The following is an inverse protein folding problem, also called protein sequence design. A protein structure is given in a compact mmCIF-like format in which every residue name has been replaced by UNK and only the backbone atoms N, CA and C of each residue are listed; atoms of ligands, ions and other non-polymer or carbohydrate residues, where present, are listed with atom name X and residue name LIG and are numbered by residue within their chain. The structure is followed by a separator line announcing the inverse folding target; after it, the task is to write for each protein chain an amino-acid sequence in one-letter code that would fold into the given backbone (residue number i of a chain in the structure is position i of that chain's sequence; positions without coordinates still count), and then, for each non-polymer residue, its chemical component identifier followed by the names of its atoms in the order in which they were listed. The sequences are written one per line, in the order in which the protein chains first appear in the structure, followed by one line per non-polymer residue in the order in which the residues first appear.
data_IF_730092063926
#
_entry.id   IF_730092063926
#
_cell.length_a   1.000
_cell.length_b   1.000
_cell.length_c   1.000
_cell.angle_alpha   90.00
_cell.angle_beta   90.00
_cell.angle_gamma   90.00
#
_symmetry.space_group_name_H-M   'P 1'
#
loop_
_entity.id
_entity.type
_entity.pdbx_description
1 polymer ?
#
# COMPACT_ATOMS: atom_id res chain seq x y z
N UNK A 1 15.49 22.86 19.31
CA UNK A 1 16.45 22.48 18.03
C UNK A 1 16.64 23.96 17.07
N UNK A 2 16.07 24.32 16.55
CA UNK A 2 15.89 25.77 15.97
C UNK A 2 16.35 27.26 16.89
N UNK A 3 15.47 27.41 18.12
CA UNK A 3 16.11 27.75 18.96
C UNK A 3 17.35 28.07 19.17
N UNK A 4 17.96 26.69 19.35
CA UNK A 4 19.04 26.36 19.85
C UNK A 4 20.00 26.54 19.23
N UNK A 5 19.73 26.16 17.81
CA UNK A 5 20.88 26.75 16.47
C UNK A 5 20.85 27.94 16.65
N UNK A 6 19.95 28.93 16.84
CA UNK A 6 20.17 30.16 16.75
C UNK A 6 20.74 31.23 18.32
N UNK A 7 20.77 29.92 18.75
CA UNK A 7 21.70 30.94 20.16
C UNK A 7 23.32 30.45 19.86
N UNK A 8 23.97 29.46 18.93
CA UNK A 8 25.30 29.05 18.04
C UNK A 8 25.56 29.39 17.06
N UNK A 9 24.30 29.92 15.83
CA UNK A 9 24.90 30.85 15.02
C UNK A 9 24.37 32.11 15.08
N UNK A 10 25.40 33.31 15.22
CA UNK A 10 25.80 34.38 15.70
C UNK A 10 25.23 34.99 13.68
N UNK A 11 24.28 35.73 13.88
CA UNK A 11 23.61 36.01 12.34
C UNK A 11 24.76 37.00 11.54
N UNK A 12 25.38 37.33 12.03
CA UNK A 12 26.71 38.33 11.68
C UNK A 12 27.57 37.27 10.76
N UNK A 13 27.58 35.83 10.89
CA UNK A 13 28.37 35.07 10.71
C UNK A 13 28.22 34.40 9.08
N UNK A 14 26.69 34.58 8.81
CA UNK A 14 26.28 34.56 7.44
C UNK A 14 25.79 35.73 6.64
N UNK A 15 26.52 35.77 5.26
CA UNK A 15 26.41 36.72 4.61
C UNK A 15 24.87 36.57 3.64
N UNK A 16 24.57 37.82 2.87
CA UNK A 16 23.88 37.73 1.41
C UNK A 16 24.80 36.47 0.59
N UNK A 17 25.35 36.85 0.11
CA UNK A 17 26.38 35.96 -0.34
C UNK A 17 26.25 33.68 -0.07
N UNK A 18 26.12 33.97 0.62
CA UNK A 18 26.33 32.70 1.66
C UNK A 18 24.91 31.82 1.17
N UNK A 19 24.38 33.10 1.67
CA UNK A 19 22.27 32.16 1.20
C UNK A 19 22.28 32.34 -0.30
N UNK A 20 22.76 33.19 -1.19
CA UNK A 20 22.55 32.78 -2.40
C UNK A 20 23.05 31.17 -2.82
N UNK A 21 24.59 31.17 -2.52
CA UNK A 21 25.36 29.86 -2.53
C UNK A 21 24.50 29.15 -2.14
N UNK A 22 23.99 29.02 -1.06
CA UNK A 22 22.95 27.66 -0.75
C UNK A 22 21.84 27.16 -1.02
N UNK A 23 21.27 28.49 -1.90
CA UNK A 23 19.82 28.40 -3.20
C UNK A 23 20.67 28.11 -4.12
N UNK A 24 22.24 27.82 -4.42
CA UNK A 24 22.03 27.69 -5.93
C UNK A 24 23.07 26.29 -5.67
N UNK A 25 23.17 25.31 -4.50
CA UNK A 25 23.39 24.54 -4.06
C UNK A 25 22.07 23.58 -4.32
N UNK A 26 21.37 24.05 -3.77
CA UNK A 26 19.89 23.63 -3.46
C UNK A 26 19.70 23.07 -4.51
N UNK A 27 19.48 24.13 -5.69
CA UNK A 27 18.81 23.91 -6.90
C UNK A 27 19.62 22.72 -7.84
N UNK A 28 20.99 23.10 -8.00
CA UNK A 28 21.67 21.80 -8.49
C UNK A 28 20.98 20.56 -7.78
N UNK A 29 21.00 20.43 -6.62
CA UNK A 29 20.81 18.72 -5.61
C UNK A 29 19.19 18.56 -6.62
N UNK A 30 18.37 19.76 -6.63
CA UNK A 30 16.88 19.90 -6.95
C UNK A 30 16.69 18.99 -8.24
N UNK A 31 17.16 19.51 -9.25
CA UNK A 31 17.38 19.19 -10.76
C UNK A 31 17.53 18.12 -10.79
N UNK A 32 18.87 17.70 -10.05
CA UNK A 32 19.48 16.33 -10.01
C UNK A 32 18.66 15.66 -9.78
N UNK A 33 18.00 15.54 -8.53
CA UNK A 33 16.81 14.90 -7.86
C UNK A 33 15.69 14.67 -9.28
N UNK A 34 14.89 15.69 -9.32
CA UNK A 34 13.71 15.35 -10.19
C UNK A 34 14.28 15.12 -11.92
N UNK A 35 15.23 14.95 -12.33
CA UNK A 35 16.13 14.24 -13.31
C UNK A 35 16.04 12.28 -13.20
N UNK A 36 16.69 12.38 -11.77
CA UNK A 36 16.69 11.14 -11.65
C UNK A 36 15.18 10.23 -11.46
N UNK A 37 14.63 11.28 -10.92
CA UNK A 37 12.77 10.45 -10.68
C UNK A 37 12.25 10.41 -12.02
N UNK A 38 12.42 11.54 -12.97
CA UNK A 38 11.77 11.63 -13.84
C UNK A 38 12.27 10.58 -14.90
N UNK A 39 13.26 9.86 -14.91
CA UNK A 39 13.80 8.65 -15.48
C UNK A 39 13.74 7.53 -14.85
N UNK A 40 13.25 7.10 -13.75
CA UNK A 40 12.53 6.04 -13.21
C UNK A 40 11.50 6.14 -13.31
N UNK A 41 10.87 7.13 -13.23
CA UNK A 41 9.18 7.22 -13.12
C UNK A 41 8.36 6.82 -14.65
N UNK A 42 8.62 8.07 -15.53
CA UNK A 42 8.14 7.70 -16.96
C UNK A 42 9.15 6.65 -17.79
N UNK A 43 10.78 7.26 -17.75
CA UNK A 43 11.60 6.26 -18.66
C UNK A 43 11.17 5.12 -18.67
N UNK A 44 10.70 4.60 -17.32
CA UNK A 44 11.60 2.92 -17.59
C UNK A 44 9.87 2.28 -16.84
N UNK A 45 9.10 2.91 -16.71
CA UNK A 45 7.48 3.14 -16.68
C UNK A 45 6.97 1.75 -15.89
N UNK A 46 7.46 1.35 -14.83
CA UNK A 46 7.48 0.58 -13.71
C UNK A 46 7.73 0.61 -12.17
N UNK A 47 8.72 1.67 -12.13
CA UNK A 47 9.08 1.52 -10.95
C UNK A 47 7.98 1.17 -9.75
N UNK A 48 6.84 1.88 -10.01
CA UNK A 48 6.23 2.42 -8.25
C UNK A 48 5.30 1.02 -8.61
N UNK A 49 5.44 0.10 -9.59
CA UNK A 49 4.59 -1.10 -9.38
C UNK A 49 5.47 -2.51 -9.20
N UNK A 50 7.25 -1.92 -9.37
CA UNK A 50 7.77 -2.77 -8.75
C UNK A 50 8.18 -2.35 -6.91
N UNK A 51 8.30 -1.11 -6.54
CA UNK A 51 8.28 -0.50 -5.39
C UNK A 51 6.55 -1.55 -4.33
N UNK A 52 5.73 -1.19 -4.89
CA UNK A 52 4.79 -1.71 -3.82
C UNK A 52 4.93 -2.98 -4.28
N UNK A 53 5.27 -4.28 -5.31
CA UNK A 53 5.31 -5.42 -5.08
C UNK A 53 6.51 -6.10 -4.17
N UNK A 54 7.13 -4.95 -4.06
CA UNK A 54 8.58 -5.64 -2.79
C UNK A 54 7.45 -6.15 -1.61
N UNK A 55 8.24 -6.72 -0.64
CA UNK A 55 7.90 -7.56 0.57
C UNK A 55 8.27 -6.17 1.41
N UNK A 56 7.26 -6.16 2.67
CA UNK A 56 7.14 -4.82 3.70
C UNK A 56 8.81 -4.86 4.22
N UNK A 57 9.64 -5.75 4.31
CA UNK A 57 10.74 -5.74 4.98
C UNK A 57 11.87 -5.46 4.14
N UNK A 58 11.22 -5.82 2.73
CA UNK A 58 12.47 -5.09 1.26
C UNK A 58 12.09 -3.69 1.25
N UNK A 59 11.14 -3.44 1.50
CA UNK A 59 11.00 -1.67 1.82
C UNK A 59 11.38 -1.28 2.58
N UNK A 60 10.91 -1.66 3.50
CA UNK A 60 12.00 -0.45 4.53
C UNK A 60 13.72 -0.90 5.11
N UNK A 61 13.85 -1.75 4.21
CA UNK A 61 15.66 -2.22 3.93
C UNK A 61 15.87 -0.95 3.19
N UNK A 62 15.08 -0.80 1.78
CA UNK A 62 15.60 0.46 1.14
C UNK A 62 15.41 1.94 1.51
N UNK A 63 14.15 2.05 2.44
CA UNK A 63 14.17 3.26 3.25
C UNK A 63 15.43 3.12 4.24
N UNK A 64 15.31 2.55 4.95
CA UNK A 64 16.41 2.71 5.71
C UNK A 64 17.81 2.80 5.43
N UNK A 65 18.27 2.22 4.34
CA UNK A 65 19.61 2.45 3.43
C UNK A 65 19.75 3.90 2.96
N UNK A 66 18.63 4.07 2.25
CA UNK A 66 17.98 5.50 1.94
C UNK A 66 18.37 6.92 3.36
N UNK A 67 17.81 6.52 4.58
CA UNK A 67 18.07 7.44 5.68
C UNK A 67 19.55 7.53 5.56
N UNK A 68 20.24 6.33 6.11
CA UNK A 68 21.46 5.68 6.43
C UNK A 68 22.86 6.64 5.50
N UNK A 69 22.57 6.73 4.25
CA UNK A 69 23.32 7.64 3.27
C UNK A 69 23.34 9.16 3.24
N UNK A 70 22.34 9.35 3.61
CA UNK A 70 21.53 10.57 3.72
C UNK A 70 22.18 11.08 4.84
N UNK A 71 22.12 10.54 6.26
CA UNK A 71 23.09 10.83 7.57
C UNK A 71 24.28 10.75 7.37
N UNK A 72 25.07 9.86 6.59
CA UNK A 72 26.53 9.86 6.32
C UNK A 72 26.94 11.03 5.16
N UNK A 73 26.23 11.63 4.23
CA UNK A 73 26.31 12.36 3.49
C UNK A 73 26.93 13.91 4.53
N UNK A 74 28.65 14.18 3.92
CA UNK A 74 28.96 15.25 4.29
C UNK A 74 28.29 16.55 4.06
N UNK A 75 27.28 17.06 2.68
CA UNK A 75 26.80 18.24 2.22
C UNK A 75 25.80 17.97 3.16
N UNK A 76 24.99 17.58 4.02
CA UNK A 76 23.92 17.95 5.24
C UNK A 76 25.41 18.30 6.48
N UNK A 77 24.30 19.87 6.65
CA UNK A 77 24.99 20.71 7.51
C UNK A 77 25.21 20.39 8.29
N UNK A 78 23.84 19.63 9.18
CA UNK A 78 24.18 18.74 10.52
C UNK A 78 24.03 17.41 10.09
N UNK A 79 24.24 16.96 9.37
CA UNK A 79 24.75 15.26 9.58
C UNK A 79 23.09 14.71 10.02
N UNK A 80 22.92 13.73 10.67
CA UNK A 80 22.11 12.99 10.81
C UNK A 80 20.98 14.41 11.64
N UNK A 81 21.47 15.32 12.18
CA UNK A 81 20.10 15.91 13.09
C UNK A 81 19.03 17.30 12.23
N UNK A 82 19.54 16.76 10.81
CA UNK A 82 18.73 17.34 9.63
C UNK A 82 17.61 16.42 9.46
N UNK A 83 17.67 15.33 9.64
CA UNK A 83 16.54 14.53 9.71
C UNK A 83 14.80 14.68 10.83
N UNK A 84 15.44 15.70 11.95
CA UNK A 84 14.98 16.17 12.84
C UNK A 84 14.15 17.36 11.91
N UNK A 85 13.90 18.24 11.14
CA UNK A 85 13.41 18.52 10.26
C UNK A 85 12.60 18.52 9.34
N UNK A 86 12.62 17.04 9.01
CA UNK A 86 11.78 16.13 8.38
C UNK A 86 10.37 15.25 8.07
N UNK A 87 9.94 16.00 8.58
CA UNK A 87 9.06 14.80 9.34
C UNK A 87 7.95 14.04 8.60
N UNK A 88 8.19 14.19 6.92
CA UNK A 88 7.73 13.91 6.24
C UNK A 88 8.32 11.94 5.89
N UNK A 89 9.46 12.38 5.94
CA UNK A 89 10.76 10.87 5.80
C UNK A 89 10.49 10.14 7.02
N UNK A 90 9.30 9.42 7.15
CA UNK A 90 9.35 8.82 8.25
C UNK A 90 9.59 7.28 7.54
N UNK A 91 9.94 5.82 8.13
CA UNK A 91 9.56 4.79 7.78
C UNK A 91 8.06 4.25 8.25
N UNK A 92 7.43 4.87 9.18
CA UNK A 92 6.31 4.74 9.13
C UNK A 92 4.99 5.12 8.27
N UNK A 93 5.35 6.36 8.09
CA UNK A 93 4.55 7.10 6.74
C UNK A 93 5.03 6.12 5.43
N UNK A 94 6.29 6.12 4.70
CA UNK A 94 6.66 5.71 3.70
C UNK A 94 6.42 4.32 3.48
N UNK A 95 6.62 3.54 4.37
CA UNK A 95 5.40 2.06 4.69
C UNK A 95 4.21 2.06 4.67
N UNK A 96 3.45 3.12 4.98
CA UNK A 96 2.11 3.02 4.68
C UNK A 96 1.40 2.89 3.61
N UNK A 97 -0.32 2.31 3.63
CA UNK A 97 -0.87 1.53 2.64
C UNK A 97 0.16 0.40 1.79
N UNK A 98 0.75 -0.27 2.39
CA UNK A 98 1.46 -1.71 1.56
C UNK A 98 2.77 -0.77 0.79
N UNK A 99 3.21 0.49 1.09
CA UNK A 99 4.33 0.72 0.57
C UNK A 99 3.50 2.72 -0.47
N UNK A 100 2.67 2.54 -0.57
CA UNK A 100 1.62 3.39 -1.34
C UNK A 100 2.46 4.78 -1.07
N UNK A 101 2.53 5.28 0.44
CA UNK A 101 2.79 6.55 1.35
C UNK A 101 4.23 7.12 0.47
N UNK A 102 5.37 5.66 0.07
CA UNK A 102 6.64 6.33 -0.54
C UNK A 102 6.52 6.73 -2.29
N UNK A 103 5.64 5.83 -2.79
CA UNK A 103 5.13 6.25 -4.30
C UNK A 103 4.77 7.93 -4.04
N UNK A 104 3.16 7.87 -2.97
CA UNK A 104 3.37 9.53 -2.72
C UNK A 104 3.98 10.52 -2.43
N UNK A 105 4.64 10.02 -1.39
CA UNK A 105 6.05 11.15 -1.47
C UNK A 105 6.61 11.16 -2.53
N UNK A 106 7.14 10.44 -3.68
CA UNK A 106 8.25 10.75 -4.52
C UNK A 106 7.60 11.18 -5.90
N UNK A 107 5.93 11.06 -5.73
CA UNK A 107 5.45 12.11 -6.47
C UNK A 107 5.29 13.30 -6.71
N UNK A 108 4.87 13.66 -5.33
CA UNK A 108 4.71 15.15 -4.51
C UNK A 108 6.21 15.72 -4.87
N UNK A 109 6.90 15.17 -4.86
CA UNK A 109 8.60 15.81 -4.59
C UNK A 109 8.81 16.03 -5.82
N UNK A 110 8.82 15.09 -6.64
CA UNK A 110 8.63 15.21 -8.40
C UNK A 110 7.80 16.74 -8.61
N UNK A 111 6.63 16.77 -8.31
CA UNK A 111 5.83 17.79 -8.83
C UNK A 111 6.31 19.34 -8.46
N UNK A 112 7.18 19.33 -7.07
CA UNK A 112 7.38 20.44 -6.47
C UNK A 112 8.39 20.91 -7.01
N UNK A 113 9.38 19.67 -7.71
CA UNK A 113 10.97 20.29 -8.19
C UNK A 113 10.62 20.59 -9.70
N UNK A 114 9.78 20.54 -10.61
CA UNK A 114 9.50 20.98 -11.55
C UNK A 114 9.52 22.51 -12.12
N UNK A 115 9.18 23.25 -10.68
CA UNK A 115 9.36 24.42 -10.53
C UNK A 115 10.57 25.13 -11.16
N UNK A 116 10.34 25.65 -12.34
CA UNK A 116 11.50 25.95 -13.37
C UNK A 116 12.39 26.98 -13.04
N UNK A 117 12.10 28.01 -12.18
CA UNK A 117 12.54 29.49 -11.47
C UNK A 117 13.38 29.37 -10.21
N UNK A 118 12.94 28.68 -9.60
CA UNK A 118 13.04 28.93 -7.84
C UNK A 118 13.38 27.83 -7.18
N UNK A 119 14.56 27.48 -6.17
CA UNK A 119 14.30 26.32 -5.09
C UNK A 119 12.87 25.72 -4.77
N UNK A 120 12.51 25.02 -5.18
CA UNK A 120 11.44 24.24 -4.38
C UNK A 120 11.08 23.81 -3.21
N UNK A 121 10.45 24.07 -2.26
CA UNK A 121 10.09 23.61 -0.65
C UNK A 121 9.20 22.74 -0.67
N UNK A 122 9.61 21.41 -0.34
CA UNK A 122 8.18 21.09 -0.04
C UNK A 122 6.88 21.38 1.40
N UNK A 123 6.14 21.45 0.67
CA UNK A 123 4.92 21.93 1.86
C UNK A 123 4.71 20.94 2.67
N UNK A 124 4.78 21.28 4.15
CA UNK A 124 4.67 20.95 5.23
C UNK A 124 4.14 21.84 6.51
N UNK A 125 2.83 21.38 7.14
CA UNK A 125 2.35 22.30 8.08
C UNK A 125 3.03 22.61 9.16
N UNK A 126 3.50 21.86 9.85
CA UNK A 126 4.43 21.76 10.82
C UNK A 126 5.65 22.86 10.37
N UNK A 127 5.92 22.78 9.36
CA UNK A 127 7.29 23.93 8.96
C UNK A 127 6.53 25.01 8.93
N UNK A 128 5.15 25.47 7.93
CA UNK A 128 4.81 26.28 7.98
C UNK A 128 4.39 27.65 9.22
N UNK A 129 3.83 26.58 10.10
CA UNK A 129 3.73 26.75 11.48
C UNK A 129 4.97 27.37 12.23
N UNK A 130 6.19 26.87 12.14
CA UNK A 130 7.49 27.34 12.76
C UNK A 130 7.81 28.34 12.03
N UNK A 131 7.66 28.59 10.89
CA UNK A 131 7.82 29.88 10.54
C UNK A 131 7.04 31.15 10.93
N UNK A 132 6.15 30.87 11.23
CA UNK A 132 5.44 31.93 11.40
C UNK A 132 5.74 32.40 13.24
N UNK A 133 6.54 31.47 13.56
CA UNK A 133 7.23 32.15 14.53
C UNK A 133 8.34 32.42 15.25
N UNK A 134 9.15 32.35 13.87
CA UNK A 134 10.57 32.42 14.01
C UNK A 134 10.91 33.93 13.76
N UNK A 135 9.90 34.88 14.61
CA UNK A 135 10.35 36.30 14.14
C UNK A 135 11.29 36.80 15.11
N UNK A 136 12.45 37.42 14.23
CA UNK A 136 13.63 37.31 14.52
C UNK A 136 14.64 36.59 14.39
N UNK A 137 14.89 35.49 13.31
CA UNK A 137 15.77 34.51 13.16
C UNK A 137 15.64 34.36 12.09
N UNK A 138 14.97 34.73 10.68
CA UNK A 138 14.95 34.78 9.21
C UNK A 138 15.92 33.84 8.69
N UNK A 139 17.55 34.12 8.66
CA UNK A 139 18.90 33.85 8.20
C UNK A 139 18.64 32.24 8.70
N UNK A 140 18.13 31.93 10.00
CA UNK A 140 18.57 30.39 10.62
C UNK A 140 17.27 29.95 9.97
N UNK A 141 16.30 30.16 10.20
CA UNK A 141 15.22 29.65 9.11
C UNK A 141 15.08 29.55 8.20
N UNK A 142 15.78 30.44 7.44
CA UNK A 142 15.97 30.03 5.84
C UNK A 142 17.22 28.54 5.37
N UNK A 143 18.16 29.01 6.20
CA UNK A 143 19.30 28.04 6.57
C UNK A 143 18.70 26.68 6.61
N UNK A 144 18.18 26.29 7.65
CA UNK A 144 17.13 25.45 7.94
C UNK A 144 16.24 24.35 6.85
N UNK A 145 15.45 25.88 6.45
CA UNK A 145 14.48 24.73 5.12
C UNK A 145 15.45 24.99 4.50
N UNK A 146 16.50 25.44 3.83
CA UNK A 146 17.56 24.82 2.82
C UNK A 146 17.91 23.68 3.18
N UNK A 147 18.48 23.63 4.11
CA UNK A 147 19.16 22.48 4.94
C UNK A 147 18.01 21.10 4.59
N UNK A 148 17.01 21.39 5.52
CA UNK A 148 15.56 20.26 5.55
C UNK A 148 15.28 19.98 3.52
N UNK A 149 15.23 20.71 2.69
CA UNK A 149 15.54 20.39 1.46
C UNK A 149 16.31 19.85 0.50
N UNK A 150 17.45 19.99 1.10
CA UNK A 150 18.65 19.33 0.45
C UNK A 150 18.49 17.76 1.15
N UNK A 151 18.12 17.82 2.54
CA UNK A 151 18.23 16.47 3.08
C UNK A 151 16.86 15.44 2.49
N UNK A 152 15.88 16.13 1.80
CA UNK A 152 14.92 15.56 1.52
C UNK A 152 15.33 15.21 0.18
N UNK A 153 15.73 15.89 -0.54
CA UNK A 153 16.74 15.52 -2.17
C UNK A 153 17.27 14.19 -2.12
N UNK A 154 18.30 14.11 -1.06
CA UNK A 154 19.61 13.26 -1.32
C UNK A 154 18.86 11.85 -0.84
N UNK A 155 17.58 11.85 0.31
CA UNK A 155 17.37 10.74 0.81
C UNK A 155 16.38 10.21 -0.39
N UNK A 156 15.84 11.10 -1.37
CA UNK A 156 15.19 10.37 -2.42
C UNK A 156 16.35 10.19 -3.51
N UNK A 157 17.07 10.18 -4.12
CA UNK A 157 18.56 9.81 -4.60
C UNK A 157 19.06 8.85 -3.90
N UNK A 158 18.84 8.76 -2.78
CA UNK A 158 19.79 7.41 -1.90
C UNK A 158 18.84 6.53 -1.87
N UNK A 159 17.33 6.63 -1.65
CA UNK A 159 16.29 5.48 -1.60
C UNK A 159 16.04 4.63 -2.87
N UNK A 160 15.81 5.84 -3.81
CA UNK A 160 15.57 5.39 -5.34
C UNK A 160 17.34 4.61 -5.89
N UNK A 161 18.41 5.42 -6.03
CA UNK A 161 19.22 4.60 -6.33
C UNK A 161 19.58 3.41 -5.66
N UNK A 162 19.35 3.20 -4.39
CA UNK A 162 19.18 1.42 -3.49
C UNK A 162 18.33 0.77 -4.59
N UNK A 163 17.22 1.18 -4.91
CA UNK A 163 16.61 0.19 -5.16
C UNK A 163 16.58 -0.27 -6.73
N UNK A 164 17.28 1.07 -7.44
CA UNK A 164 17.50 0.96 -9.01
C UNK A 164 18.73 -0.18 -9.19
N UNK A 165 19.69 -0.23 -8.15
CA UNK A 165 20.99 -0.71 -7.75
C UNK A 165 20.69 -2.48 -7.68
N UNK A 166 19.20 -2.51 -7.01
CA UNK A 166 19.24 -4.13 -6.72
C UNK A 166 18.11 -4.47 -7.45
N UNK A 167 17.86 -4.01 -8.06
CA UNK A 167 16.79 -3.92 -10.10
C UNK A 167 18.27 -4.72 -10.73
N UNK A 168 19.07 -4.14 -11.47
CA UNK A 168 20.20 -4.11 -11.85
C UNK A 168 20.59 -5.39 -12.00
N UNK A 169 21.17 -4.99 -10.27
CA UNK A 169 21.67 -6.61 -10.09
C UNK A 169 21.35 -7.70 -9.59
N UNK A 170 19.53 -7.52 -10.32
CA UNK A 170 18.75 -8.94 -9.76
C UNK A 170 19.31 -9.07 -8.36
N UNK A 171 19.41 -8.48 -7.17
CA UNK A 171 19.63 -8.69 -5.48
C UNK A 171 18.42 -10.10 -5.44
N UNK A 172 18.57 -11.09 -4.31
CA UNK A 172 17.80 -11.99 -3.82
C UNK A 172 16.12 -11.13 -3.58
N UNK A 173 16.34 -10.08 -2.67
CA UNK A 173 14.90 -9.67 -2.66
C UNK A 173 14.13 -9.31 -3.79
N UNK A 174 14.65 -9.14 -5.19
CA UNK A 174 14.14 -8.34 -6.46
C UNK A 174 13.79 -9.84 -6.84
N UNK A 175 14.46 -10.60 -6.88
CA UNK A 175 14.04 -11.93 -7.50
C UNK A 175 12.39 -12.08 -8.15
N UNK A 176 11.56 -12.18 -6.67
CA UNK A 176 10.01 -12.18 -6.63
C UNK A 176 9.58 -11.44 -7.87
N UNK A 177 9.82 -10.12 -7.71
CA UNK A 177 9.00 -8.97 -8.24
C UNK A 177 9.35 -9.04 -9.67
N UNK A 178 11.01 -8.94 -9.92
CA UNK A 178 11.40 -8.97 -11.21
C UNK A 178 10.63 -10.58 -12.18
N UNK A 179 11.10 -11.57 -11.47
CA UNK A 179 9.86 -12.70 -12.18
C UNK A 179 8.27 -12.95 -12.65
N UNK A 180 8.02 -11.63 -11.16
CA UNK A 180 6.37 -11.36 -12.05
C UNK A 180 6.21 -10.32 -12.84
N UNK A 181 7.25 -9.28 -12.85
CA UNK A 181 7.31 -8.09 -14.07
C UNK A 181 7.98 -8.64 -15.71
N UNK A 182 8.45 -9.94 -15.56
CA UNK A 182 9.38 -10.37 -16.65
C UNK A 182 8.46 -11.70 -17.13
N UNK A 183 7.26 -12.36 -16.48
CA UNK A 183 7.01 -13.02 -16.68
C UNK A 183 4.98 -13.01 -16.64
N UNK A 184 4.62 -11.82 -16.28
CA UNK A 184 3.22 -11.45 -16.70
C UNK A 184 3.38 -10.09 -17.35
N UNK A 185 1.99 -9.78 -17.86
CA UNK A 185 1.95 -8.56 -18.83
C UNK A 185 1.71 -7.33 -17.77
N UNK A 186 2.21 -6.10 -18.16
CA UNK A 186 2.25 -5.26 -17.61
C UNK A 186 1.27 -4.52 -16.88
N UNK A 187 0.14 -5.15 -17.39
CA UNK A 187 -1.08 -4.73 -16.35
C UNK A 187 -1.69 -5.10 -15.33
N UNK A 188 -1.07 -7.07 -15.48
CA UNK A 188 -1.24 -7.89 -14.36
C UNK A 188 0.06 -7.51 -12.98
N UNK A 189 1.25 -7.11 -13.14
CA UNK A 189 1.82 -6.62 -12.33
C UNK A 189 1.42 -5.22 -11.92
N UNK A 190 1.08 -4.61 -12.54
CA UNK A 190 0.18 -2.88 -11.78
C UNK A 190 -1.20 -3.57 -11.34
N UNK A 191 -2.20 -4.34 -11.87
CA UNK A 191 -3.34 -4.62 -11.23
C UNK A 191 -2.83 -5.29 -9.24
N UNK A 192 -1.95 -6.11 -9.93
CA UNK A 192 -1.51 -6.73 -8.15
C UNK A 192 -0.85 -5.52 -6.94
N UNK A 193 -0.16 -5.15 -7.72
CA UNK A 193 0.77 -3.78 -7.22
C UNK A 193 -0.82 -2.46 -6.76
N UNK A 194 -1.62 -2.78 -7.09
CA UNK A 194 -2.87 -1.53 -6.96
C UNK A 194 -3.62 -2.24 -5.99
N UNK A 195 -3.86 -3.85 -5.92
CA UNK A 195 -4.72 -4.64 -5.13
C UNK A 195 -4.18 -4.26 -3.41
N UNK A 196 -2.76 -4.55 -3.67
CA UNK A 196 -1.74 -4.57 -2.19
C UNK A 196 -2.06 -3.37 -1.72
N UNK A 197 -2.26 -2.09 -2.38
CA UNK A 197 -2.37 -0.39 -1.85
C UNK A 197 -3.89 -0.73 -0.93
N UNK A 198 -4.67 -1.65 -1.96
CA UNK A 198 -6.41 -1.46 -1.24
C UNK A 198 -6.06 -2.61 -0.02
N UNK A 199 -5.23 -3.48 0.21
CA UNK A 199 -5.53 -4.33 1.41
C UNK A 199 -4.55 -3.76 2.27
N UNK A 200 -5.98 -3.85 3.73
CA UNK A 200 -4.97 -3.47 4.56
C UNK A 200 -3.63 -4.13 5.61
N UNK A 201 -2.56 -3.30 5.99
CA UNK A 201 -1.43 -4.07 6.44
C UNK A 201 -2.19 -4.58 7.92
N UNK A 202 -3.04 -3.77 8.50
CA UNK A 202 -3.61 -4.06 9.82
C UNK A 202 -4.65 -5.03 10.28
N UNK A 203 -5.32 -5.45 10.79
CA UNK A 203 -6.49 -6.60 11.31
C UNK A 203 -7.59 -4.91 11.12
N UNK A 204 -8.50 -5.24 10.90
CA UNK A 204 -9.99 -3.75 11.29
C UNK A 204 -9.96 -4.30 12.57
N UNK A 205 -9.43 -3.35 13.47
CA UNK A 205 -10.26 -3.63 14.83
C UNK A 205 -11.51 -2.87 14.98
N UNK A 206 -12.31 -3.66 15.39
CA UNK A 206 -13.69 -3.29 16.05
C UNK A 206 -13.80 -3.47 17.26
N UNK A 207 -15.02 -2.85 17.30
CA UNK A 207 -15.47 -3.18 18.68
C UNK A 207 -16.76 -4.31 18.58
N UNK A 208 -16.17 -5.19 19.96
CA UNK A 208 -16.37 -6.47 20.56
C UNK A 208 -18.38 -6.55 20.13
N UNK A 209 -18.55 -4.79 20.97
CA UNK A 209 -20.18 -4.83 21.41
C UNK A 209 -20.81 -4.34 19.98
N UNK A 210 -20.38 -3.14 19.57
CA UNK A 210 -21.14 -2.72 18.32
C UNK A 210 -20.66 -2.74 16.95
N UNK A 211 -19.60 -3.79 16.93
CA UNK A 211 -18.66 -3.85 15.03
C UNK A 211 -18.28 -2.87 14.92
N UNK A 212 -18.88 -1.67 15.18
CA UNK A 212 -18.25 -0.21 13.81
C UNK A 212 -16.95 -0.37 14.16
N UNK A 213 -15.54 -0.21 13.27
CA UNK A 213 -14.38 0.26 13.48
C UNK A 213 -14.34 1.51 13.36
N UNK A 214 -13.01 2.09 13.47
CA UNK A 214 -12.22 3.28 13.57
C UNK A 214 -13.27 4.19 12.22
N UNK A 215 -13.15 3.82 11.02
CA UNK A 215 -13.70 4.24 9.93
C UNK A 215 -14.90 4.43 10.19
N UNK A 216 -15.85 4.07 10.86
CA UNK A 216 -17.72 3.98 10.84
C UNK A 216 -17.34 5.52 12.40
N UNK A 217 -16.26 5.70 12.38
CA UNK A 217 -16.40 7.13 13.43
C UNK A 217 -15.67 8.75 12.92
N UNK A 218 -16.49 9.36 13.09
CA UNK A 218 -16.22 11.08 12.94
C UNK A 218 -16.16 11.85 14.86
N UNK A 219 -15.42 12.16 14.94
CA UNK A 219 -13.45 11.96 14.88
C UNK A 219 -13.27 10.20 15.08
N UNK A 220 -12.28 9.75 14.03
CA UNK A 220 -11.94 8.72 14.30
C UNK A 220 -11.35 8.24 16.16
N UNK A 221 -12.02 7.23 16.46
CA UNK A 221 -11.93 6.87 17.86
C UNK A 221 -10.71 5.94 18.15
N UNK A 222 -10.08 6.36 19.23
CA UNK A 222 -9.01 5.22 19.97
C UNK A 222 -9.78 3.85 20.46
N UNK A 223 -9.58 2.99 19.72
CA UNK A 223 -10.22 1.67 20.38
C UNK A 223 -9.41 1.38 21.58
N UNK A 224 -9.86 0.94 23.02
CA UNK A 224 -9.47 0.61 23.94
C UNK A 224 -9.77 -1.32 24.72
N UNK A 225 -8.66 -1.32 24.83
CA UNK A 225 -8.54 -3.13 25.00
C UNK A 225 -8.75 -3.24 26.27
N UNK A 226 -9.24 -4.55 26.29
CA UNK A 226 -9.98 -5.15 27.76
C UNK A 226 -8.30 -5.61 28.55
N UNK A 227 -7.55 -4.91 29.48
CA UNK A 227 -6.69 -5.04 30.22
C UNK A 227 -6.20 -6.78 30.43
N UNK A 228 -7.39 -7.41 31.01
CA UNK A 228 -7.38 -8.69 31.61
C UNK A 228 -7.37 -9.57 30.29
N UNK A 229 -7.56 -9.30 29.17
CA UNK A 229 -7.94 -10.32 27.73
C UNK A 229 -5.89 -9.66 27.39
N UNK A 230 -5.72 -8.51 27.62
CA UNK A 230 -4.49 -8.15 26.88
C UNK A 230 -3.60 -8.98 27.64
N UNK A 231 -3.27 -9.01 28.91
CA UNK A 231 -2.84 -9.71 29.85
C UNK A 231 -1.95 -11.19 30.01
N UNK A 232 -3.58 -11.83 29.56
CA UNK A 232 -3.58 -13.07 29.68
C UNK A 232 -4.13 -14.30 28.64
N UNK A 233 -4.35 -13.28 26.84
CA UNK A 233 -4.52 -13.94 25.66
C UNK A 233 -3.56 -13.20 25.33
N UNK A 234 -3.24 -14.42 23.55
CA UNK A 234 -2.13 -13.94 22.94
C UNK A 234 -3.36 -12.90 21.70
N UNK A 235 -4.35 -12.27 22.38
CA UNK A 235 -5.12 -11.63 21.49
C UNK A 235 -5.90 -10.36 22.31
N UNK A 236 -6.40 -9.03 21.20
CA UNK A 236 -6.53 -7.97 22.33
C UNK A 236 -7.95 -7.86 21.77
N UNK A 237 -9.29 -7.82 23.08
CA UNK A 237 -10.55 -7.51 22.78
C UNK A 237 -10.48 -5.91 22.76
N UNK A 238 -11.35 -5.05 21.51
CA UNK A 238 -11.23 -4.43 21.30
C UNK A 238 -12.69 -3.34 21.69
N UNK A 239 -13.09 -2.45 22.17
CA UNK A 239 -14.07 -1.72 22.44
C UNK A 239 -14.03 -0.11 22.13
N UNK A 240 -14.97 0.64 20.93
CA UNK A 240 -14.63 2.15 20.97
C UNK A 240 -15.39 2.98 22.09
N UNK A 241 -15.77 2.61 23.30
CA UNK A 241 -16.18 3.07 24.59
C UNK A 241 -16.18 2.67 25.87
N UNK A 242 -16.35 2.75 27.32
CA UNK A 242 -16.51 2.36 28.31
C UNK A 242 -17.76 1.57 28.36
N UNK A 243 -18.74 2.52 27.55
CA UNK A 243 -20.41 2.34 27.48
C UNK A 243 -20.27 0.71 26.72
N UNK A 244 -19.55 0.62 25.94
CA UNK A 244 -19.88 -0.56 24.63
C UNK A 244 -19.43 -1.87 25.14
N UNK A 245 -17.83 -1.45 26.06
CA UNK A 245 -17.57 -2.35 27.25
C UNK A 245 -18.60 -3.46 28.31
N UNK A 246 -19.27 -1.83 28.93
CA UNK A 246 -19.92 -2.62 29.87
C UNK A 246 -21.19 -2.56 29.33
N UNK A 247 -21.78 -2.77 28.25
CA UNK A 247 -22.52 -3.27 27.60
C UNK A 247 -22.82 -5.09 27.26
N UNK A 248 -21.39 -4.97 26.68
CA UNK A 248 -20.73 -6.58 26.53
C UNK A 248 -20.36 -7.38 27.70
N UNK A 249 -20.24 -6.41 28.68
CA UNK A 249 -19.42 -7.06 30.23
C UNK A 249 -20.66 -8.54 30.27
N UNK A 250 -21.73 -8.71 30.60
CA UNK A 250 -22.40 -10.07 30.44
C UNK A 250 -22.03 -11.11 29.87
N UNK A 251 -21.58 -10.93 28.48
CA UNK A 251 -21.15 -12.08 27.79
C UNK A 251 -19.65 -11.87 27.84
N UNK A 252 -18.63 -10.96 27.57
CA UNK A 252 -17.55 -10.94 27.96
C UNK A 252 -16.91 -11.60 28.76
N UNK A 253 -17.41 -11.57 30.21
CA UNK A 253 -16.85 -11.86 31.63
C UNK A 253 -17.26 -13.46 31.61
N UNK A 254 -17.52 -14.36 30.57
CA UNK A 254 -17.48 -15.71 30.99
C UNK A 254 -15.94 -16.06 30.27
N UNK A 255 -15.71 -15.84 28.92
CA UNK A 255 -14.95 -15.66 28.80
C UNK A 255 -13.10 -14.85 28.77
N UNK A 256 -13.80 -14.06 29.41
CA UNK A 256 -12.14 -12.48 29.90
C UNK A 256 -11.24 -13.71 30.24
N UNK A 257 -9.99 -13.00 29.87
CA UNK A 257 -8.47 -13.77 30.35
C UNK A 257 -8.73 -15.25 30.45
N UNK A 258 -9.60 -16.20 29.76
CA UNK A 258 -9.83 -17.31 29.93
C UNK A 258 -9.22 -18.36 28.32
N UNK A 259 -10.66 -17.94 27.51
CA UNK A 259 -10.28 -18.89 26.60
C UNK A 259 -10.84 -17.50 25.20
N UNK A 260 -9.97 -17.80 23.95
CA UNK A 260 -10.77 -16.77 22.80
C UNK A 260 -11.80 -17.30 22.09
N UNK A 261 -13.00 -16.54 22.39
CA UNK A 261 -14.66 -16.64 21.45
C UNK A 261 -14.45 -15.01 21.15
N UNK A 262 -14.10 -15.01 20.04
CA UNK A 262 -14.43 -13.96 19.14
C UNK A 262 -15.96 -14.39 18.02
N UNK A 263 -16.56 -12.96 18.08
CA UNK A 263 -18.03 -13.18 17.28
C UNK A 263 -17.76 -13.63 16.13
N UNK A 264 -16.40 -14.10 15.44
CA UNK A 264 -16.62 -15.01 14.02
C UNK A 264 -16.75 -13.22 13.50
N UNK A 265 -16.41 -12.36 13.39
CA UNK A 265 -16.24 -10.59 12.72
C UNK A 265 -15.46 -10.80 11.48
N UNK A 266 -16.06 -10.49 10.54
CA UNK A 266 -14.49 -10.90 9.67
C UNK A 266 -13.89 -9.85 9.15
N UNK A 267 -12.81 -9.76 8.69
CA UNK A 267 -11.41 -8.70 8.86
C UNK A 267 -11.06 -8.63 9.84
N UNK A 268 -11.19 -9.11 11.02
CA UNK A 268 -10.11 -9.06 12.40
C UNK A 268 -9.29 -10.05 12.18
N UNK A 269 -8.13 -9.50 13.39
CA UNK A 269 -6.92 -10.68 13.17
C UNK A 269 -7.51 -12.25 13.25
N UNK A 270 -8.18 -12.98 13.70
CA UNK A 270 -9.26 -13.86 13.88
C UNK A 270 -10.14 -14.46 12.87
N UNK A 271 -10.32 -13.38 11.97
CA UNK A 271 -10.92 -14.15 10.41
C UNK A 271 -9.68 -14.99 9.69
N UNK A 272 -9.62 -16.39 9.27
CA UNK A 272 -8.87 -16.88 8.62
C UNK A 272 -8.36 -16.15 7.15
N UNK A 273 -9.39 -15.11 6.43
CA UNK A 273 -9.39 -14.40 6.10
C UNK A 273 -8.45 -13.23 6.29
N UNK A 274 -8.75 -12.35 7.04
CA UNK A 274 -7.96 -11.47 7.46
C UNK A 274 -6.00 -11.78 7.91
N UNK A 275 -6.03 -13.01 8.13
CA UNK A 275 -4.41 -13.45 8.98
C UNK A 275 -3.54 -13.61 7.80
N UNK A 276 -3.69 -14.07 6.32
CA UNK A 276 -3.23 -14.09 5.12
C UNK A 276 -2.34 -12.80 4.86
N UNK A 277 -1.09 -13.11 5.14
CA UNK A 277 0.23 -12.07 5.56
C UNK A 277 0.19 -12.16 3.87
N UNK A 278 -0.16 -10.47 3.82
CA UNK A 278 -0.08 -10.41 1.88
C UNK A 278 -0.58 -11.26 0.85
N UNK A 279 -2.35 -10.76 1.03
CA UNK A 279 -2.98 -11.94 -0.12
C UNK A 279 -2.15 -12.36 -1.37
N UNK A 280 -1.14 -11.46 -2.16
CA UNK A 280 -0.66 -11.53 -3.16
C UNK A 280 0.87 -12.58 -2.81
N UNK A 281 1.31 -12.08 -1.42
CA UNK A 281 2.87 -12.91 -1.20
C UNK A 281 1.92 -14.75 -0.90
N UNK A 282 1.13 -14.41 -0.21
CA UNK A 282 0.64 -15.63 0.51
C UNK A 282 -0.27 -16.95 -0.74
N UNK A 283 -0.31 -16.10 -1.99
CA UNK A 283 -1.15 -16.90 -3.13
C UNK A 283 0.40 -17.26 -3.88
N UNK A 284 0.93 -16.05 -3.70
CA UNK A 284 2.21 -16.20 -4.62
C UNK A 284 2.95 -18.00 -3.84
N UNK A 285 3.25 -17.91 -2.73
CA UNK A 285 3.61 -18.97 -2.00
C UNK A 285 2.88 -20.26 -2.07
N UNK A 286 0.95 -20.02 -2.03
CA UNK A 286 0.61 -21.37 -2.25
C UNK A 286 0.33 -21.43 -3.31
N UNK A 287 0.77 -20.98 -4.48
CA UNK A 287 0.71 -21.86 -6.18
C UNK A 287 1.69 -22.74 -6.54
N UNK A 288 2.51 -22.99 -5.36
CA UNK A 288 3.39 -23.88 -5.46
C UNK A 288 2.87 -25.15 -4.98
N UNK A 289 1.58 -25.20 -4.44
CA UNK A 289 1.40 -26.28 -3.55
C UNK A 289 0.97 -27.83 -4.47
N UNK A 290 1.92 -28.57 -4.46
CA UNK A 290 1.89 -30.02 -5.27
C UNK A 290 0.69 -30.75 -4.88
N UNK A 291 -0.10 -30.81 -3.89
CA UNK A 291 -0.65 -31.61 -3.32
C UNK A 291 -2.48 -31.94 -4.19
N UNK A 292 -2.09 -30.75 -5.11
CA UNK A 292 -3.72 -30.95 -5.65
C UNK A 292 -5.17 -30.34 -5.14
N UNK A 293 -5.03 -30.28 -3.79
CA UNK A 293 -5.83 -29.86 -3.81
C UNK A 293 -6.51 -28.31 -3.49
N UNK A 294 -7.70 -27.87 -4.48
CA UNK A 294 -7.58 -26.62 -4.22
C UNK A 294 -9.27 -26.69 -3.11
N UNK A 295 -9.09 -26.16 -2.26
CA UNK A 295 -10.20 -25.22 -1.43
C UNK A 295 -11.41 -24.12 -2.35
N UNK A 296 -12.52 -24.54 -1.98
CA UNK A 296 -13.23 -23.02 -2.33
C UNK A 296 -12.70 -21.74 -2.64
N UNK A 297 -12.48 -21.34 -1.56
CA UNK A 297 -11.20 -20.21 -1.27
C UNK A 297 -10.38 -19.71 -2.51
N UNK A 298 -9.81 -20.56 -2.62
CA UNK A 298 -8.79 -20.83 -3.77
C UNK A 298 -9.21 -20.66 -5.11
N UNK A 299 -10.75 -20.68 -5.41
CA UNK A 299 -11.66 -20.07 -6.31
C UNK A 299 -12.11 -19.21 -6.78
N UNK A 300 -11.14 -18.20 -5.85
CA UNK A 300 -12.02 -17.11 -5.05
C UNK A 300 -13.22 -16.72 -4.83
N UNK A 301 -13.78 -17.11 -4.66
CA UNK A 301 -14.76 -17.60 -3.63
C UNK A 301 -14.72 -17.49 -2.02
N UNK A 302 -14.54 -16.07 -1.53
CA UNK A 302 -14.51 -15.86 -0.25
C UNK A 302 -15.93 -16.81 0.39
N UNK A 303 -15.96 -17.22 1.89
CA UNK A 303 -16.46 -17.33 2.60
C UNK A 303 -18.21 -16.59 3.00
N UNK A 304 -19.32 -17.33 2.51
CA UNK A 304 -20.62 -16.40 2.19
C UNK A 304 -20.63 -15.60 3.12
N UNK A 305 -20.24 -14.37 3.82
CA UNK A 305 -21.07 -13.61 4.81
C UNK A 305 -22.54 -12.94 4.82
N UNK A 306 -23.42 -13.40 3.27
CA UNK A 306 -24.36 -13.38 2.94
C UNK A 306 -24.94 -14.25 1.71
N UNK A 307 -26.18 -14.46 2.25
CA UNK A 307 -26.79 -15.63 1.01
C UNK A 307 -26.09 -15.22 -0.83
N UNK A 308 -25.27 -16.22 -1.48
CA UNK A 308 -24.90 -16.06 -2.44
C UNK A 308 -26.27 -15.55 -3.37
N UNK A 309 -26.02 -14.74 -4.74
CA UNK A 309 -26.96 -15.00 -5.69
C UNK A 309 -27.00 -16.22 -6.38
N UNK A 310 -28.08 -16.93 -6.82
CA UNK A 310 -28.30 -17.80 -7.59
C UNK A 310 -27.04 -18.05 -8.80
N UNK A 311 -26.75 -17.21 -9.37
CA UNK A 311 -25.47 -17.06 -10.58
C UNK A 311 -24.34 -17.55 -9.64
N UNK A 312 -23.81 -17.07 -8.61
CA UNK A 312 -22.71 -17.22 -7.79
C UNK A 312 -22.90 -19.01 -7.16
N UNK A 313 -24.18 -19.24 -6.53
CA UNK A 313 -23.81 -20.74 -6.17
C UNK A 313 -23.81 -21.62 -7.29
N UNK A 314 -24.53 -21.54 -8.25
CA UNK A 314 -24.13 -22.11 -9.66
C UNK A 314 -22.99 -22.27 -10.04
N UNK A 315 -22.57 -21.17 -9.92
CA UNK A 315 -20.33 -21.27 -10.63
C UNK A 315 -20.16 -21.58 -9.29
N UNK A 316 -20.17 -21.75 -8.36
CA UNK A 316 -19.89 -22.42 -7.03
C UNK A 316 -19.54 -23.86 -7.45
N UNK A 317 -20.94 -24.57 -7.58
CA UNK A 317 -20.82 -25.79 -7.56
C UNK A 317 -20.34 -26.44 -8.96
N UNK A 318 -20.37 -25.61 -10.10
CA UNK A 318 -19.88 -26.23 -11.27
C UNK A 318 -18.07 -26.21 -11.13
N UNK A 319 -17.78 -25.06 -10.88
CA UNK A 319 -15.98 -25.39 -9.95
C UNK A 319 -15.46 -25.93 -9.57
N UNK A 320 -16.37 -26.68 -8.48
CA UNK A 320 -15.86 -27.40 -7.13
C UNK A 320 -16.16 -28.97 -8.03
N UNK A 321 -17.20 -29.29 -8.72
CA UNK A 321 -17.20 -30.29 -10.32
C UNK A 321 -16.41 -30.55 -10.86
N UNK A 322 -15.76 -28.93 -11.34
CA UNK A 322 -14.95 -29.36 -12.63
C UNK A 322 -13.70 -28.20 -12.26
N UNK A 323 -12.66 -28.77 -11.18
CA UNK A 323 -11.64 -28.29 -10.45
C UNK A 323 -10.53 -27.71 -11.41
N UNK A 324 -10.59 -28.48 -12.88
CA UNK A 324 -9.48 -27.63 -13.84
C UNK A 324 -9.87 -26.53 -14.70
N UNK A 325 -11.19 -25.34 -14.34
CA UNK A 325 -11.77 -24.21 -14.82
C UNK A 325 -11.40 -23.35 -14.10
N UNK A 326 -11.23 -22.48 -14.59
CA UNK A 326 -10.93 -21.09 -13.58
C UNK A 326 -12.43 -20.44 -13.09
N UNK A 327 -13.71 -20.33 -14.84
CA UNK A 327 -14.70 -19.97 -14.68
C UNK A 327 -15.46 -20.51 -15.47
N UNK A 328 -17.08 -20.54 -15.31
CA UNK A 328 -17.97 -20.59 -16.56
C UNK A 328 -18.22 -19.66 -16.66
N UNK A 329 -18.49 -19.38 -18.42
CA UNK A 329 -19.16 -17.93 -18.54
C UNK A 329 -20.69 -18.78 -18.95
N UNK A 330 -21.49 -17.75 -19.64
CA UNK A 330 -22.74 -18.61 -19.83
C UNK A 330 -23.56 -17.70 -21.37
N UNK A 331 -23.57 -18.25 -22.12
CA UNK A 331 -23.90 -17.78 -23.18
C UNK A 331 -26.01 -17.27 -23.39
N UNK A 332 -26.08 -16.36 -24.08
CA UNK A 332 -27.23 -15.73 -24.17
C UNK A 332 -28.60 -16.80 -23.92
N UNK A 333 -28.08 -18.25 -24.51
CA UNK A 333 -29.20 -19.15 -24.06
C UNK A 333 -29.15 -20.06 -22.79
N UNK A 334 -28.66 -19.84 -22.05
CA UNK A 334 -27.92 -20.68 -20.39
C UNK A 334 -26.75 -21.31 -20.50
N UNK A 335 -26.09 -21.72 -21.50
CA UNK A 335 -25.81 -22.79 -21.79
C UNK A 335 -24.00 -22.68 -21.31
N UNK A 336 -23.67 -23.42 -20.69
CA UNK A 336 -22.07 -23.03 -19.76
C UNK A 336 -21.24 -23.26 -20.90
N UNK A 337 -20.08 -22.37 -20.82
CA UNK A 337 -18.72 -22.74 -21.57
C UNK A 337 -17.70 -22.43 -20.23
N UNK A 338 -16.85 -23.36 -20.67
CA UNK A 338 -15.52 -23.70 -19.93
C UNK A 338 -14.49 -22.49 -19.93
N UNK A 339 -14.14 -21.23 -19.10
CA UNK A 339 -12.99 -20.30 -19.18
C UNK A 339 -12.04 -20.85 -18.57
N UNK A 340 -10.79 -21.14 -19.14
CA UNK A 340 -9.87 -21.64 -18.35
C UNK A 340 -8.34 -20.83 -18.31
N UNK A 341 -7.64 -20.74 -18.05
CA UNK A 341 -6.30 -19.72 -18.32
C UNK A 341 -5.34 -20.57 -18.16
N UNK A 342 -4.18 -20.91 -19.18
CA UNK A 342 -3.06 -21.33 -19.12
C UNK A 342 -2.31 -20.60 -18.03
N UNK A 343 -1.61 -19.76 -17.99
CA UNK A 343 -0.81 -18.76 -17.59
C UNK A 343 -1.15 -18.52 -15.93
N UNK A 344 -0.33 -19.10 -15.34
CA UNK A 344 -0.48 -19.17 -13.96
C UNK A 344 -0.59 -18.09 -13.18
N UNK A 345 0.17 -16.69 -13.50
CA UNK A 345 -0.03 -15.99 -12.98
C UNK A 345 -1.48 -15.36 -13.18
N UNK A 346 -1.91 -14.70 -14.65
CA UNK A 346 -2.98 -14.39 -15.22
C UNK A 346 -4.20 -14.89 -14.36
N UNK A 347 -4.01 -16.09 -14.00
CA UNK A 347 -4.75 -17.14 -13.17
C UNK A 347 -5.31 -16.56 -11.66
N UNK A 348 -3.97 -16.19 -11.19
CA UNK A 348 -4.26 -15.87 -9.53
C UNK A 348 -4.94 -14.22 -10.03
N UNK A 349 -4.23 -13.36 -10.97
CA UNK A 349 -5.07 -12.08 -10.94
C UNK A 349 -6.68 -11.97 -11.09
N UNK A 350 -6.68 -13.12 -11.67
CA UNK A 350 -8.33 -13.47 -12.27
C UNK A 350 -9.02 -13.28 -11.42
N UNK A 351 -8.46 -14.30 -10.11
CA UNK A 351 -8.74 -15.21 -9.05
C UNK A 351 -9.11 -13.65 -8.13
N UNK A 352 -8.12 -13.02 -8.13
CA UNK A 352 -8.10 -11.54 -7.16
C UNK A 352 -9.19 -10.83 -7.18
N UNK A 353 -9.04 -10.16 -8.54
CA UNK A 353 -9.75 -9.50 -9.02
C UNK A 353 -11.45 -9.51 -9.49
N UNK A 354 -11.84 -10.98 -9.42
CA UNK A 354 -13.24 -11.71 -9.20
C UNK A 354 -13.24 -11.90 -7.60
N UNK A 355 -12.70 -12.01 -6.88
CA UNK A 355 -12.78 -11.35 -5.24
C UNK A 355 -13.03 -10.15 -4.60
N UNK A 356 -12.47 -9.43 -5.71
CA UNK A 356 -12.71 -7.87 -4.98
C UNK A 356 -14.38 -7.54 -5.66
N UNK A 357 -14.86 -8.46 -6.76
CA UNK A 357 -16.29 -7.64 -7.52
C UNK A 357 -17.27 -7.34 -6.36
N UNK A 358 -17.53 -8.43 -5.35
CA UNK A 358 -18.20 -8.52 -4.77
C UNK A 358 -18.25 -6.83 -3.23
N UNK A 359 -17.50 -6.74 -3.42
CA UNK A 359 -17.18 -5.41 -2.47
C UNK A 359 -16.62 -4.14 -3.15
N UNK A 360 -16.86 -3.93 -4.78
CA UNK A 360 -16.57 -2.98 -5.15
C UNK A 360 -17.64 -2.14 -5.53
N UNK A 361 -18.52 -0.92 -6.11
CA UNK A 361 -19.20 -0.38 -6.81
C UNK A 361 -19.98 -1.43 -8.13
N UNK A 362 -20.86 -1.00 -8.57
CA UNK A 362 -20.88 -2.16 -10.09
C UNK A 362 -20.15 -1.15 -11.21
N UNK A 363 -20.29 -0.29 -10.91
CA UNK A 363 -19.16 0.95 -12.20
C UNK A 363 -17.52 0.67 -11.85
N UNK A 364 -17.13 -0.09 -11.39
CA UNK A 364 -16.02 -0.19 -11.45
C UNK A 364 -14.92 -0.25 -12.70
N UNK A 365 -13.64 0.01 -13.53
CA UNK A 365 -13.27 -0.06 -14.21
C UNK A 365 -12.43 -1.66 -14.23
N UNK A 366 -12.29 -1.94 -13.16
CA UNK A 366 -11.92 -3.24 -12.98
C UNK A 366 -13.06 -4.13 -13.79
N UNK A 367 -14.33 -4.28 -13.80
CA UNK A 367 -14.95 -5.01 -14.15
C UNK A 367 -14.88 -5.14 -16.02
N UNK A 368 -14.47 -3.55 -16.07
CA UNK A 368 -14.50 -3.80 -17.91
C UNK A 368 -13.34 -4.38 -18.41
N UNK A 369 -12.48 -4.35 -17.05
CA UNK A 369 -11.07 -5.00 -17.57
C UNK A 369 -11.07 -6.52 -17.45
N UNK A 370 -11.32 -6.98 -16.86
CA UNK A 370 -11.61 -8.24 -16.54
C UNK A 370 -12.79 -8.87 -17.73
N UNK A 371 -13.44 -8.53 -18.20
CA UNK A 371 -14.76 -9.00 -19.32
C UNK A 371 -13.86 -8.68 -20.47
N UNK A 372 -13.07 -7.38 -21.00
CA UNK A 372 -12.49 -7.37 -22.20
C UNK A 372 -11.25 -8.50 -22.27
N UNK A 373 -10.66 -8.83 -21.02
CA UNK A 373 -9.85 -10.24 -20.66
C UNK A 373 -10.58 -11.52 -21.27
N UNK A 374 -11.71 -11.81 -20.76
CA UNK A 374 -12.36 -12.85 -21.03
C UNK A 374 -12.92 -12.77 -22.48
N UNK A 375 -13.28 -11.78 -22.51
CA UNK A 375 -14.25 -11.48 -24.26
C UNK A 375 -12.37 -11.57 -25.24
N UNK A 376 -11.38 -11.45 -25.01
CA UNK A 376 -10.25 -11.41 -25.63
C UNK A 376 -9.58 -13.13 -25.88
N UNK A 377 -9.79 -13.80 -24.80
CA UNK A 377 -9.25 -15.27 -25.23
C UNK A 377 -10.62 -16.18 -25.57
N UNK A 378 -11.90 -15.96 -25.30
CA UNK A 378 -13.11 -16.43 -25.92
C UNK A 378 -13.33 -15.53 -26.97
N UNK A 379 -12.63 -15.23 -27.73
CA UNK A 379 -13.26 -14.10 -29.10
C UNK A 379 -13.68 -14.97 -29.94
N UNK A 380 -12.83 -16.20 -30.55
CA UNK A 380 -13.94 -17.59 -31.45
C UNK A 380 -14.87 -17.97 -30.85
N UNK A 381 -15.81 -17.84 -29.54
CA UNK A 381 -16.55 -18.71 -28.78
C UNK A 381 -18.08 -18.02 -29.26
N UNK A 382 -18.88 -18.50 -30.10
CA UNK A 382 -20.08 -17.61 -30.61
C UNK A 382 -21.11 -17.85 -29.67
N UNK A 383 -21.79 -16.72 -29.50
CA UNK A 383 -22.75 -16.56 -28.71
C UNK A 383 -22.07 -15.58 -27.01
N UNK A 384 -21.01 -15.56 -27.08
CA UNK A 384 -20.52 -14.53 -26.18
C UNK A 384 -20.04 -13.07 -26.91
N UNK A 385 -20.80 -12.30 -25.66
CA UNK A 385 -20.42 -10.93 -25.91
C UNK A 385 -19.59 -9.73 -24.84
N UNK A 386 -19.30 -8.96 -24.68
CA UNK A 386 -18.99 -8.31 -23.93
C UNK A 386 -20.02 -7.90 -22.49
N UNK A 387 -21.02 -7.44 -23.13
CA UNK A 387 -22.66 -7.06 -22.34
C UNK A 387 -22.66 -8.56 -21.53
N UNK A 388 -22.75 -9.57 -21.90
CA UNK A 388 -23.18 -10.85 -21.43
C UNK A 388 -22.42 -11.45 -20.51
N UNK A 389 -20.55 -11.35 -20.77
CA UNK A 389 -19.43 -11.20 -19.72
C UNK A 389 -20.08 -10.60 -18.79
N UNK A 390 -20.24 -9.10 -18.86
CA UNK A 390 -19.72 -8.11 -17.71
C UNK A 390 -21.33 -8.19 -17.11
N UNK A 391 -22.80 -8.58 -17.49
CA UNK A 391 -23.51 -8.96 -16.80
C UNK A 391 -23.56 -10.03 -16.03
N UNK A 392 -22.83 -11.05 -16.21
CA UNK A 392 -22.52 -12.18 -15.26
C UNK A 392 -22.01 -12.08 -14.09
N UNK A 393 -20.48 -11.16 -14.37
CA UNK A 393 -19.60 -10.98 -13.39
C UNK A 393 -20.16 -9.99 -12.14
N UNK A 394 -21.29 -9.11 -13.11
CA UNK A 394 -22.24 -8.10 -12.16
C UNK A 394 -23.18 -8.83 -11.00
N UNK A 395 -23.57 -10.27 -11.62
CA UNK A 395 -24.41 -10.98 -11.18
C UNK A 395 -24.58 -11.96 -9.99
N UNK A 396 -22.56 -11.97 -9.82
CA UNK A 396 -22.36 -12.47 -8.80
C UNK A 396 -22.51 -11.90 -7.56
#
# INVERSE_FOLDING_TARGET
MIEEISYTLDDSAVTPDDIEAFHSDLRRTQEATARSLRSIFFDQGHFDTIWLLLSTSEQGRHILEGLKKTCADVQTLWGPDSRAFCPEITVTNLLSQGGKGFVDFLTRTLEVLESPNKPAFLPNPWWDEAQHRSRGTEIIFEITTITRNKFIAYFVLASTGSIVNDIVKRSEGMKPVLDIMENSDGLFAQSLAMAKTTLRDKPLVRCENCTKSSEGFEPPVRFMVCSTCKSKLAFEVHYCSRTCQQEDWSVHKRTCGKKKVSKGLSGTKEDDLWAFTDPVTAMIRNSRNQDGHVALRDIGLGAPTAKRSPAAELQAEMLEANRDVDYFLFTASGKPVRFVIDDSAAKITFKIVRGMVPTQPAETPHLGAMAEYMLKLMSGYPGLSRDIILKQLCAE
#
